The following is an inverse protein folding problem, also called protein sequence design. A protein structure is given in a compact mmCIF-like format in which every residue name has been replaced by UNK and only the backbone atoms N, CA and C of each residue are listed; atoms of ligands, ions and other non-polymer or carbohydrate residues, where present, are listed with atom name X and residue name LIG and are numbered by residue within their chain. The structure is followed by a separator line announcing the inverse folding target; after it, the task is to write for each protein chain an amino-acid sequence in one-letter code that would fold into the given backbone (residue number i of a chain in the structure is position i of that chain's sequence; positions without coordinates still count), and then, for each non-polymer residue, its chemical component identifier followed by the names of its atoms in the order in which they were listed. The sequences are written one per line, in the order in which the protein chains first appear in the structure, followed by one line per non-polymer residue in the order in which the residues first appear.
data_IF_098959057491
#
_entry.id   IF_098959057491
#
_cell.length_a   1.000
_cell.length_b   1.000
_cell.length_c   1.000
_cell.angle_alpha   90.00
_cell.angle_beta   90.00
_cell.angle_gamma   90.00
#
_symmetry.space_group_name_H-M   'P 1'
#
loop_
_entity.id
_entity.type
_entity.pdbx_description
1 polymer ?
#
# COMPACT_ATOMS: atom_id res chain seq x y z
N UNK A 1 6.73 27.82 30.55
CA UNK A 1 6.00 26.76 29.19
C UNK A 1 6.27 25.73 29.73
N UNK A 2 5.09 24.82 29.82
CA UNK A 2 5.10 23.33 30.20
C UNK A 2 5.99 22.44 29.55
N UNK A 3 6.91 21.88 29.60
CA UNK A 3 7.63 20.84 29.15
C UNK A 3 7.05 20.09 28.01
N UNK A 4 5.63 19.31 28.41
CA UNK A 4 5.23 18.85 27.96
C UNK A 4 4.26 19.09 26.81
N UNK A 5 4.09 20.32 26.99
CA UNK A 5 3.30 20.79 25.13
C UNK A 5 4.74 21.28 24.35
N UNK A 6 5.77 21.87 24.53
CA UNK A 6 6.67 21.78 23.84
C UNK A 6 7.46 20.17 23.20
N UNK A 7 7.34 19.02 23.81
CA UNK A 7 7.24 18.13 23.73
C UNK A 7 6.48 17.84 22.46
N UNK A 8 5.27 18.00 22.77
CA UNK A 8 4.42 17.54 21.78
C UNK A 8 3.93 18.39 20.69
N UNK A 9 4.66 19.61 20.56
CA UNK A 9 4.93 20.63 19.24
C UNK A 9 6.18 19.61 18.93
N UNK A 10 7.17 19.62 19.06
CA UNK A 10 8.76 19.30 18.60
C UNK A 10 8.07 17.80 17.78
N UNK A 11 6.93 16.85 18.58
CA UNK A 11 6.84 15.88 17.75
C UNK A 11 5.98 15.55 16.71
N UNK A 12 4.95 16.73 16.42
CA UNK A 12 3.99 17.20 15.31
C UNK A 12 5.02 18.03 14.28
N UNK A 13 6.14 18.81 14.66
CA UNK A 13 6.94 19.51 13.67
C UNK A 13 8.25 18.11 13.30
N UNK A 14 8.21 17.46 13.91
CA UNK A 14 9.11 16.05 13.32
C UNK A 14 8.33 15.23 12.34
N UNK A 15 6.98 15.11 12.68
CA UNK A 15 6.03 14.05 11.55
C UNK A 15 5.90 14.75 10.12
N UNK A 16 5.57 15.97 10.72
CA UNK A 16 5.03 16.71 9.33
C UNK A 16 6.70 17.11 8.44
N UNK A 17 7.87 17.48 9.38
CA UNK A 17 9.12 17.15 8.20
C UNK A 17 9.65 15.77 7.73
N UNK A 18 9.06 14.79 8.39
CA UNK A 18 9.23 13.64 7.89
C UNK A 18 8.07 13.17 6.84
N UNK A 19 6.83 13.64 6.86
CA UNK A 19 6.08 13.70 5.62
C UNK A 19 6.46 14.65 4.42
N UNK A 20 7.02 15.71 4.87
CA UNK A 20 7.48 16.61 3.50
C UNK A 20 8.84 16.00 2.83
N UNK A 21 9.63 15.36 3.73
CA UNK A 21 10.88 14.39 3.35
C UNK A 21 10.24 13.84 2.41
N UNK A 22 9.36 12.79 2.89
CA UNK A 22 9.15 11.52 2.17
C UNK A 22 8.74 12.25 0.74
N UNK A 23 7.65 13.45 0.45
CA UNK A 23 7.04 13.96 -0.19
C UNK A 23 8.04 14.58 -1.56
N UNK A 24 9.25 15.06 -1.05
CA UNK A 24 10.25 15.40 -1.52
C UNK A 24 11.05 14.51 -2.46
N UNK A 25 11.62 13.26 -1.74
CA UNK A 25 12.10 12.01 -2.30
C UNK A 25 11.36 11.20 -3.36
N UNK A 26 10.01 10.56 -2.78
CA UNK A 26 9.48 10.07 -3.70
C UNK A 26 8.40 10.58 -4.21
N UNK A 27 8.28 12.00 -4.38
CA UNK A 27 6.44 12.12 -5.27
C UNK A 27 5.02 11.95 -4.34
N UNK A 28 4.52 12.75 -4.15
CA UNK A 28 3.19 12.57 -3.64
C UNK A 28 2.30 11.24 -4.51
N UNK A 29 3.06 11.07 -5.73
CA UNK A 29 2.50 9.51 -6.26
C UNK A 29 3.34 8.44 -5.43
N UNK A 30 4.70 8.60 -5.18
CA UNK A 30 4.99 7.38 -4.95
C UNK A 30 4.76 7.27 -3.27
N UNK A 31 4.53 7.51 -2.42
CA UNK A 31 3.43 7.65 -1.33
C UNK A 31 2.58 7.40 -1.46
N UNK A 32 1.42 7.72 -2.32
CA UNK A 32 0.12 7.19 -2.08
C UNK A 32 0.24 5.84 -2.26
N UNK A 33 1.11 5.23 -3.55
CA UNK A 33 1.78 3.68 -3.74
C UNK A 33 2.14 3.07 -2.73
N UNK A 34 3.05 3.59 -2.23
CA UNK A 34 3.44 2.24 -1.25
C UNK A 34 2.27 2.22 -0.40
N UNK A 35 1.51 3.16 0.68
CA UNK A 35 0.70 2.90 1.21
C UNK A 35 -0.47 2.07 0.13
N UNK A 36 -0.63 2.23 -1.24
CA UNK A 36 -2.07 1.62 -1.48
C UNK A 36 -1.34 -0.09 -1.65
N UNK A 37 -0.49 -0.22 -1.87
CA UNK A 37 0.71 -1.36 -2.28
C UNK A 37 0.77 -2.47 -0.51
N UNK A 38 0.74 -1.45 0.67
CA UNK A 38 0.55 -1.66 1.57
C UNK A 38 -0.70 -2.48 2.28
N UNK A 39 -1.37 -1.75 1.68
CA UNK A 39 -2.82 -1.68 1.61
C UNK A 39 -2.92 -3.56 1.45
N UNK A 40 -2.51 -3.61 0.26
CA UNK A 40 -2.93 -4.52 -1.05
C UNK A 40 -2.35 -6.21 -0.63
N UNK A 41 -1.05 -5.84 0.18
CA UNK A 41 -0.27 -6.85 1.12
C UNK A 41 -1.15 -7.39 2.25
N UNK A 42 -2.08 -6.29 3.11
CA UNK A 42 -2.43 -6.91 4.17
C UNK A 42 -3.92 -7.75 3.69
N UNK A 43 -4.18 -7.01 2.51
CA UNK A 43 -5.63 -7.57 2.40
C UNK A 43 -5.54 -9.06 1.57
N UNK A 44 -4.20 -9.13 0.68
CA UNK A 44 -4.09 -10.85 0.14
C UNK A 44 -3.67 -11.52 1.03
N UNK A 45 -3.03 -11.02 2.46
CA UNK A 45 -2.74 -11.99 3.66
C UNK A 45 -4.19 -12.73 4.07
N UNK A 46 -5.04 -11.58 4.43
CA UNK A 46 -6.37 -11.68 4.91
C UNK A 46 -7.14 -12.99 4.23
N UNK A 47 -6.99 -12.60 2.77
CA UNK A 47 -7.77 -13.35 1.85
C UNK A 47 -7.05 -14.84 1.53
N UNK A 48 -5.63 -14.77 1.60
CA UNK A 48 -5.30 -16.11 1.84
C UNK A 48 -5.68 -17.33 3.20
N UNK A 49 -5.85 -16.51 4.15
CA UNK A 49 -6.19 -17.02 5.82
C UNK A 49 -7.65 -17.50 5.30
N UNK A 50 -8.31 -16.69 5.05
CA UNK A 50 -10.16 -16.82 4.69
C UNK A 50 -10.13 -18.02 3.70
N UNK A 51 -9.56 -17.94 2.72
CA UNK A 51 -9.54 -19.30 1.19
C UNK A 51 -8.94 -20.53 2.42
N UNK A 52 -8.13 -20.28 2.96
CA UNK A 52 -7.84 -21.73 3.25
C UNK A 52 -8.88 -22.03 4.40
N UNK A 53 -9.11 -21.36 5.47
CA UNK A 53 -10.66 -21.59 6.65
C UNK A 53 -11.95 -22.38 5.55
N UNK A 54 -12.45 -21.30 4.74
CA UNK A 54 -13.34 -21.54 4.09
C UNK A 54 -13.17 -23.08 2.89
N UNK A 55 -11.83 -23.16 2.30
CA UNK A 55 -11.91 -25.08 1.58
C UNK A 55 -11.70 -26.01 3.14
N UNK A 56 -11.25 -25.57 4.13
CA UNK A 56 -11.48 -26.63 5.03
C UNK A 56 -13.23 -26.84 5.68
N UNK A 57 -13.76 -25.97 5.39
CA UNK A 57 -15.34 -25.57 5.95
C UNK A 57 -15.87 -25.89 4.92
N UNK A 58 -15.53 -26.11 3.64
CA UNK A 58 -16.29 -26.79 2.65
C UNK A 58 -17.16 -25.76 1.96
N UNK A 59 -16.96 -24.41 2.42
CA UNK A 59 -18.12 -23.79 2.06
C UNK A 59 -18.03 -23.09 0.14
N UNK A 60 -19.35 -23.00 -0.10
CA UNK A 60 -18.96 -22.47 -1.70
C UNK A 60 -18.33 -21.37 -1.90
N UNK A 61 -18.21 -20.34 -1.03
CA UNK A 61 -17.26 -18.76 -0.60
C UNK A 61 -16.09 -18.95 -0.66
N UNK A 62 -15.15 -20.72 -0.72
CA UNK A 62 -13.94 -20.68 -0.73
C UNK A 62 -13.74 -19.95 -1.90
N UNK A 63 -14.43 -20.17 -3.53
CA UNK A 63 -14.50 -19.81 -4.59
C UNK A 63 -13.82 -18.36 -4.48
N UNK A 64 -15.29 -17.56 -4.13
CA UNK A 64 -15.29 -15.95 -4.04
C UNK A 64 -14.16 -15.36 -3.27
N UNK A 65 -13.55 -16.25 -1.93
CA UNK A 65 -11.91 -15.63 -1.74
C UNK A 65 -10.79 -16.11 -2.51
N UNK A 66 -10.81 -16.96 -2.84
CA UNK A 66 -9.58 -16.97 -4.09
C UNK A 66 -9.96 -16.26 -4.60
N UNK A 67 -10.99 -15.63 -5.55
CA UNK A 67 -11.02 -14.44 -6.75
C UNK A 67 -10.52 -13.45 -6.23
N UNK A 68 -11.21 -13.13 -4.60
CA UNK A 68 -10.95 -12.07 -3.71
C UNK A 68 -9.41 -11.86 -3.42
N UNK A 69 -8.52 -13.35 -3.46
CA UNK A 69 -6.88 -13.12 -3.35
C UNK A 69 -6.17 -12.95 -4.23
N UNK A 70 -6.89 -13.32 -6.06
CA UNK A 70 -6.43 -13.27 -7.18
C UNK A 70 -5.80 -11.68 -7.45
N UNK A 71 -7.54 -11.19 -7.17
CA UNK A 71 -7.19 -9.28 -7.16
C UNK A 71 -6.29 -8.64 -6.42
N UNK A 72 -6.43 -9.01 -5.48
CA UNK A 72 -5.85 -8.56 -4.59
C UNK A 72 -4.21 -8.31 -4.73
N UNK A 73 -3.70 -9.40 -5.36
CA UNK A 73 -2.57 -9.63 -5.56
C UNK A 73 -2.06 -9.09 -6.84
N UNK A 74 -3.33 -9.28 -8.14
CA UNK A 74 -2.97 -7.96 -9.30
C UNK A 74 -2.82 -6.63 -8.84
N UNK A 75 -3.76 -6.61 -8.15
CA UNK A 75 -4.04 -4.83 -7.61
C UNK A 75 -2.39 -4.54 -7.03
N UNK A 76 -1.87 -5.65 -6.53
CA UNK A 76 -0.51 -4.93 -5.55
C UNK A 76 0.34 -5.31 -7.23
N UNK A 77 0.46 -5.72 -7.73
CA UNK A 77 1.33 -6.46 -8.76
C UNK A 77 1.18 -4.66 -9.68
N UNK A 78 -0.14 -3.94 -10.48
CA UNK A 78 -0.48 -2.91 -11.21
C UNK A 78 0.15 -1.90 -10.39
N UNK A 79 0.19 -1.54 -9.35
CA UNK A 79 0.16 -0.32 -8.14
C UNK A 79 2.40 -0.64 -8.53
N UNK A 80 3.04 -1.50 -8.56
CA UNK A 80 4.71 -1.50 -8.81
C UNK A 80 4.84 -1.04 -9.97
N UNK A 81 4.24 -2.00 -11.04
CA UNK A 81 4.18 -1.98 -12.81
C UNK A 81 4.03 -0.63 -13.34
N UNK A 82 3.05 -0.36 -12.76
CA UNK A 82 3.07 1.31 -13.62
C UNK A 82 3.53 2.16 -13.45
N UNK A 83 4.79 2.05 -12.91
CA UNK A 83 5.97 2.88 -12.95
C UNK A 83 7.00 2.39 -14.00
N UNK A 84 7.07 0.85 -14.63
CA UNK A 84 7.90 0.72 -15.52
C UNK A 84 7.42 1.40 -16.61
N UNK A 85 6.08 1.22 -16.90
CA UNK A 85 4.95 2.06 -18.48
C UNK A 85 5.74 3.11 -18.37
N UNK A 86 4.85 3.79 -17.19
CA UNK A 86 5.11 5.46 -17.02
C UNK A 86 7.18 5.83 -17.46
N UNK A 87 8.13 5.40 -16.89
CA UNK A 87 9.29 5.81 -17.09
C UNK A 87 9.48 5.34 -18.88
N UNK A 88 9.05 4.25 -19.27
CA UNK A 88 9.12 3.77 -20.44
C UNK A 88 8.62 4.87 -21.60
N UNK A 89 7.61 5.27 -21.02
CA UNK A 89 6.69 5.86 -22.13
C UNK A 89 7.14 7.53 -22.28
N UNK A 90 7.80 7.97 -21.31
CA UNK A 90 8.35 9.34 -21.14
C UNK A 90 9.85 8.93 -22.02
N UNK A 91 10.75 7.66 -22.03
CA UNK A 91 11.91 7.97 -22.44
C UNK A 91 11.52 7.34 -24.33
N UNK A 92 10.41 6.81 -24.25
CA UNK A 92 10.13 6.80 -25.75
C UNK A 92 9.46 7.99 -26.69
N UNK A 93 9.16 9.09 -26.02
CA UNK A 93 8.88 10.75 -26.20
C UNK A 93 10.39 11.55 -26.47
N UNK A 94 11.32 10.62 -26.05
CA UNK A 94 12.50 11.96 -25.72
C UNK A 94 13.49 11.14 -26.86
#
# INVERSE_FOLDING_TARGET
MNRMKVALSLLTLAFIAAIALLIHFFGFYGLVRIALGAVFIVASILFLVFTGILIYARSIYSLLSLIALLLSIYAFREVYLSRILSAVSVLLIF
#
